data_IF_681437532886
#
_entry.id   IF_681437532886
#
_cell.length_a   1.000
_cell.length_b   1.000
_cell.length_c   1.000
_cell.angle_alpha   90.00
_cell.angle_beta   90.00
_cell.angle_gamma   90.00
#
_symmetry.space_group_name_H-M   'P 1'
#
loop_
_entity.id
_entity.type
_entity.pdbx_description
1 polymer ?
#
# COMPACT_ATOMS: atom_id res chain seq x y z
N UNK A 1 19.11 -56.00 12.59
CA UNK A 1 18.12 -55.48 13.63
C UNK A 1 18.66 -54.12 12.94
N UNK A 2 19.32 -53.88 12.65
CA UNK A 2 19.38 -52.10 12.00
C UNK A 2 19.20 -51.30 10.72
N UNK A 3 18.49 -52.58 9.63
CA UNK A 3 17.77 -52.07 8.43
C UNK A 3 16.57 -51.44 8.91
N UNK A 4 15.91 -52.30 9.25
CA UNK A 4 14.45 -52.59 9.75
C UNK A 4 13.68 -51.47 10.42
N UNK A 5 14.86 -50.57 11.18
CA UNK A 5 14.82 -49.06 11.74
C UNK A 5 14.82 -48.27 10.77
N UNK A 6 15.38 -48.34 9.70
CA UNK A 6 15.67 -46.84 8.68
C UNK A 6 14.71 -46.70 7.88
N UNK A 7 13.67 -47.97 8.01
CA UNK A 7 12.51 -48.01 6.77
C UNK A 7 11.28 -47.74 7.66
N UNK A 8 11.39 -47.53 8.73
CA UNK A 8 9.85 -47.06 9.74
C UNK A 8 10.46 -45.51 9.69
N UNK A 9 11.16 -44.72 9.43
CA UNK A 9 11.38 -43.44 9.70
C UNK A 9 11.42 -42.67 8.49
N UNK A 10 11.34 -43.61 7.26
CA UNK A 10 11.07 -42.80 6.12
C UNK A 10 9.65 -42.91 5.35
N UNK A 11 8.84 -44.04 6.30
CA UNK A 11 6.96 -43.93 6.04
C UNK A 11 6.27 -42.88 6.43
N UNK A 12 7.31 -41.83 7.29
CA UNK A 12 6.26 -40.69 8.49
C UNK A 12 6.41 -39.44 7.81
N UNK A 13 7.23 -39.47 6.85
CA UNK A 13 7.61 -38.31 6.33
C UNK A 13 6.47 -37.66 5.06
N UNK A 14 5.67 -39.02 4.87
CA UNK A 14 5.36 -38.62 3.17
C UNK A 14 3.32 -37.91 3.36
N UNK A 15 3.25 -37.67 4.60
CA UNK A 15 1.77 -36.88 4.98
C UNK A 15 1.29 -35.71 5.34
N UNK A 16 2.40 -35.32 5.37
CA UNK A 16 2.23 -33.99 5.77
C UNK A 16 2.31 -32.77 5.22
N UNK A 17 2.40 -32.36 3.76
CA UNK A 17 2.33 -31.22 2.89
C UNK A 17 1.56 -30.80 1.88
N UNK A 18 0.16 -30.84 2.26
CA UNK A 18 -0.70 -30.67 1.63
C UNK A 18 -1.59 -29.66 2.31
N UNK A 19 -1.25 -28.32 2.76
CA UNK A 19 -1.28 -27.34 2.74
C UNK A 19 -1.23 -25.77 1.75
N UNK A 20 -2.50 -26.43 0.32
CA UNK A 20 -2.62 -25.56 -0.35
C UNK A 20 -3.02 -24.35 0.69
N UNK A 21 -2.17 -23.50 0.33
CA UNK A 21 -1.93 -22.00 0.50
C UNK A 21 -1.93 -21.39 -0.68
N UNK A 22 -3.46 -21.19 -0.76
CA UNK A 22 -3.38 -19.90 -2.36
C UNK A 22 -3.09 -18.99 -1.91
N UNK A 23 -1.95 -18.47 -1.92
CA UNK A 23 -1.44 -16.98 -2.35
C UNK A 23 -1.47 -17.39 -3.85
N UNK A 24 -2.10 -16.09 -3.78
CA UNK A 24 -2.29 -15.42 -4.96
C UNK A 24 -1.49 -14.74 -5.93
N UNK A 25 -0.59 -15.65 -6.50
CA UNK A 25 0.88 -14.69 -7.36
C UNK A 25 -0.21 -13.82 -7.75
N UNK A 26 0.96 -12.39 -7.92
CA UNK A 26 0.71 -11.21 -8.35
C UNK A 26 1.53 -11.86 -9.24
N UNK A 27 0.83 -11.93 -10.64
CA UNK A 27 1.68 -12.01 -11.97
C UNK A 27 2.33 -10.40 -12.36
N UNK A 28 3.13 -10.57 -12.64
CA UNK A 28 4.12 -9.45 -12.69
C UNK A 28 3.86 -8.53 -13.73
N UNK A 29 2.68 -8.21 -14.41
CA UNK A 29 2.05 -7.40 -15.20
C UNK A 29 2.39 -5.83 -14.98
N UNK A 30 3.39 -5.72 -15.56
CA UNK A 30 3.28 -3.96 -15.82
C UNK A 30 2.14 -3.34 -16.30
N UNK A 31 1.59 -2.34 -15.94
CA UNK A 31 0.50 -2.42 -16.63
C UNK A 31 0.69 -1.88 -18.11
N UNK A 32 -0.67 -2.31 -18.92
CA UNK A 32 -0.89 -2.58 -20.16
C UNK A 32 -0.71 -1.06 -21.08
N UNK A 33 0.91 -1.38 -21.13
CA UNK A 33 1.66 0.31 -21.99
C UNK A 33 0.41 0.20 -23.35
N UNK A 34 -0.12 1.52 -22.67
CA UNK A 34 -1.10 1.96 -23.96
C UNK A 34 -0.48 2.24 -25.31
N UNK A 35 -0.13 1.54 -26.35
CA UNK A 35 0.38 1.70 -27.66
C UNK A 35 -0.78 2.53 -27.90
N UNK A 36 -0.23 4.35 -28.49
CA UNK A 36 -0.56 5.86 -28.21
C UNK A 36 -1.18 5.92 -29.79
N UNK A 37 -0.63 4.72 -30.87
CA UNK A 37 -0.76 4.50 -32.24
C UNK A 37 -2.50 4.37 -32.66
N UNK A 38 -3.32 3.90 -31.81
CA UNK A 38 -4.74 4.19 -32.92
C UNK A 38 -5.28 4.86 -31.98
N UNK A 39 -5.70 6.02 -32.96
CA UNK A 39 -6.84 6.69 -32.92
C UNK A 39 -7.77 6.33 -33.43
N UNK A 40 -8.32 5.41 -33.32
CA UNK A 40 -9.78 5.31 -33.31
C UNK A 40 -11.00 6.36 -33.41
N UNK A 41 -10.77 6.97 -34.66
CA UNK A 41 -12.03 8.08 -35.00
C UNK A 41 -13.32 7.40 -34.35
N UNK A 42 -13.57 7.94 -33.14
CA UNK A 42 -14.95 7.59 -32.70
C UNK A 42 -16.13 7.99 -33.36
N UNK A 43 -16.91 7.74 -34.74
CA UNK A 43 -17.73 7.95 -35.67
C UNK A 43 -19.31 7.91 -35.08
N UNK A 44 -19.66 8.50 -34.19
CA UNK A 44 -21.03 8.46 -33.24
C UNK A 44 -21.01 7.68 -32.68
N UNK A 45 -20.92 7.68 -31.33
CA UNK A 45 -20.70 6.32 -30.11
C UNK A 45 -22.53 7.15 -29.98
N UNK A 46 -23.12 5.85 -30.41
CA UNK A 46 -24.72 5.54 -30.05
C UNK A 46 -25.11 6.09 -28.55
N UNK A 47 -25.84 7.02 -28.06
CA UNK A 47 -26.04 7.14 -26.49
C UNK A 47 -26.48 6.29 -25.25
N UNK A 48 -26.80 5.10 -26.24
CA UNK A 48 -26.83 3.63 -25.33
C UNK A 48 -25.76 3.08 -25.60
N UNK A 49 -24.15 3.25 -26.22
CA UNK A 49 -23.64 2.56 -25.66
C UNK A 49 -22.62 3.21 -24.27
N UNK A 50 -22.48 4.19 -24.65
CA UNK A 50 -22.34 5.83 -23.58
C UNK A 50 -23.50 5.32 -22.25
N UNK A 51 -24.37 5.59 -22.12
CA UNK A 51 -24.74 5.05 -20.79
C UNK A 51 -24.84 3.32 -20.44
N UNK A 52 -24.76 2.51 -21.31
CA UNK A 52 -23.83 1.10 -20.65
C UNK A 52 -22.69 1.55 -20.28
N UNK A 53 -21.67 2.16 -20.85
CA UNK A 53 -19.96 2.33 -20.38
C UNK A 53 -20.40 3.26 -19.19
N UNK A 54 -21.42 4.00 -18.67
CA UNK A 54 -21.33 4.76 -17.68
C UNK A 54 -21.76 3.68 -16.38
N UNK A 55 -22.95 3.18 -16.64
CA UNK A 55 -23.52 2.12 -15.65
C UNK A 55 -22.54 1.04 -15.12
N UNK A 56 -21.53 0.30 -16.36
CA UNK A 56 -20.24 -0.07 -15.45
C UNK A 56 -19.82 0.51 -15.20
N UNK A 57 -19.15 1.08 -15.30
CA UNK A 57 -18.16 2.15 -14.28
C UNK A 57 -18.73 2.46 -13.00
N UNK A 58 -20.10 2.89 -12.70
CA UNK A 58 -20.47 3.14 -10.90
C UNK A 58 -20.65 1.72 -10.64
N UNK A 59 -20.74 0.58 -11.28
CA UNK A 59 -21.00 -1.08 -10.57
C UNK A 59 -19.35 -0.85 -10.27
N UNK A 60 -18.51 -0.86 -11.24
CA UNK A 60 -16.92 -1.51 -10.99
C UNK A 60 -16.57 -0.37 -9.94
N UNK A 61 -16.62 0.73 -9.48
CA UNK A 61 -16.54 1.50 -8.56
C UNK A 61 -17.15 1.35 -7.47
N UNK A 62 -18.40 0.88 -7.38
CA UNK A 62 -19.46 0.68 -6.04
C UNK A 62 -18.70 -0.44 -5.55
N UNK A 63 -18.74 -1.83 -6.63
CA UNK A 63 -17.63 -2.46 -6.02
C UNK A 63 -16.59 -2.72 -5.29
N UNK A 64 -15.44 -1.79 -6.27
CA UNK A 64 -14.51 -1.43 -5.16
C UNK A 64 -14.83 -0.87 -4.09
N UNK A 65 -15.66 0.36 -4.36
CA UNK A 65 -15.55 0.70 -2.81
C UNK A 65 -16.14 -0.11 -1.43
N UNK A 66 -16.78 -0.69 -1.78
CA UNK A 66 -17.73 -1.90 -0.70
C UNK A 66 -16.28 -2.91 -0.38
N UNK A 67 -15.03 -2.95 -0.78
CA UNK A 67 -13.99 -3.42 -0.31
C UNK A 67 -13.16 -2.58 0.42
N UNK A 68 -13.71 -1.09 0.65
CA UNK A 68 -12.87 -0.34 1.57
C UNK A 68 -12.65 -0.95 2.67
N UNK A 69 -11.67 -0.61 3.20
CA UNK A 69 -11.30 -0.73 4.81
C UNK A 69 -11.73 0.14 5.60
N UNK A 70 -12.85 -0.08 6.50
CA UNK A 70 -13.10 0.96 7.40
C UNK A 70 -12.65 0.56 8.73
N UNK A 71 -12.20 1.41 9.31
CA UNK A 71 -11.66 0.94 10.60
C UNK A 71 -12.01 2.54 11.89
N UNK A 72 -11.83 2.21 12.90
CA UNK A 72 -11.78 2.89 14.41
C UNK A 72 -10.27 2.88 14.40
N UNK A 73 -9.61 2.20 15.29
CA UNK A 73 -8.25 2.07 15.51
C UNK A 73 -7.57 1.08 14.74
N UNK A 74 -6.74 1.06 14.65
CA UNK A 74 -5.93 0.02 13.51
C UNK A 74 -4.37 -0.01 13.81
N UNK A 75 -3.53 -1.58 14.63
CA UNK A 75 -2.40 -1.95 14.72
C UNK A 75 -1.44 -2.92 14.09
N UNK A 76 -0.45 -2.79 13.93
CA UNK A 76 0.38 -3.63 13.17
C UNK A 76 1.49 -3.52 13.72
N UNK A 77 2.54 -5.11 13.36
CA UNK A 77 3.78 -5.30 13.05
C UNK A 77 4.44 -5.69 12.09
N UNK A 78 5.13 -4.57 11.30
CA UNK A 78 5.44 -5.42 9.90
C UNK A 78 7.30 -4.69 9.95
N UNK A 79 7.54 -5.96 9.05
CA UNK A 79 8.68 -5.67 8.63
C UNK A 79 9.08 -4.51 7.64
N UNK A 80 9.97 -3.53 7.09
CA UNK A 80 10.09 -2.86 6.40
C UNK A 80 11.41 -2.87 5.55
N UNK A 81 11.62 -2.95 4.35
CA UNK A 81 12.50 -2.83 3.85
C UNK A 81 12.75 -1.57 2.82
N UNK A 82 13.35 -1.15 3.03
CA UNK A 82 13.36 0.51 2.15
C UNK A 82 14.92 0.71 1.56
N UNK A 83 15.29 0.95 0.26
CA UNK A 83 16.11 0.86 -0.54
C UNK A 83 15.87 2.32 -1.55
N UNK A 84 16.95 3.11 -1.58
CA UNK A 84 16.81 4.29 -2.48
C UNK A 84 18.59 3.97 -3.43
N UNK A 85 18.48 5.08 -4.24
CA UNK A 85 20.11 4.88 -5.05
C UNK A 85 21.31 4.48 -4.56
N UNK A 86 21.60 5.67 -2.97
CA UNK A 86 22.58 5.41 -2.04
C UNK A 86 22.38 5.05 -0.70
N UNK A 87 21.34 4.29 -0.46
CA UNK A 87 21.02 3.60 0.86
C UNK A 87 20.19 2.64 0.52
N UNK A 88 20.18 1.41 1.52
CA UNK A 88 19.50 0.37 1.74
C UNK A 88 19.45 -0.21 3.24
N UNK A 89 18.44 -0.62 3.23
CA UNK A 89 18.23 -1.02 4.88
C UNK A 89 17.00 -1.96 4.49
N UNK A 90 17.28 -3.26 5.36
CA UNK A 90 16.62 -4.42 5.12
C UNK A 90 16.08 -5.37 6.45
N UNK A 91 15.01 -5.54 6.49
CA UNK A 91 14.22 -6.30 7.99
C UNK A 91 14.37 -5.09 9.15
N UNK A 92 13.96 -4.16 8.79
CA UNK A 92 13.64 -2.92 9.77
C UNK A 92 11.87 -3.50 10.78
N UNK A 93 11.81 -3.50 11.74
CA UNK A 93 10.77 -3.57 12.54
C UNK A 93 10.39 -2.45 13.29
N UNK A 94 8.86 -2.63 12.21
CA UNK A 94 7.98 -1.92 12.92
C UNK A 94 6.94 -1.71 13.47
N UNK A 95 6.39 -1.16 14.77
CA UNK A 95 4.67 -1.54 15.04
C UNK A 95 4.48 0.45 15.05
N UNK A 96 2.75 -0.42 14.43
CA UNK A 96 2.42 0.89 13.46
C UNK A 96 0.93 0.57 14.73
N UNK A 97 0.53 1.90 14.52
CA UNK A 97 -0.84 2.08 15.62
C UNK A 97 -2.04 3.45 14.66
N UNK A 98 -3.10 3.00 14.65
CA UNK A 98 -3.80 4.36 13.87
C UNK A 98 -5.32 3.86 14.78
N UNK A 99 -5.63 5.62 14.97
CA UNK A 99 -6.62 6.38 15.24
C UNK A 99 -7.18 6.72 13.83
N UNK A 100 -8.49 6.19 13.28
CA UNK A 100 -9.12 6.96 12.29
C UNK A 100 -9.01 8.83 12.44
N UNK A 101 -8.56 9.19 11.02
CA UNK A 101 -8.87 10.63 10.70
C UNK A 101 -8.23 11.30 12.30
N UNK A 102 -7.20 11.06 12.97
CA UNK A 102 -6.39 11.71 14.48
C UNK A 102 -5.19 11.42 14.55
N UNK A 103 -4.43 9.86 14.32
CA UNK A 103 -3.26 9.84 14.49
C UNK A 103 -2.83 8.50 13.73
N UNK A 104 -1.70 8.72 13.45
CA UNK A 104 -0.97 7.60 13.14
C UNK A 104 0.87 7.74 13.89
N UNK A 105 0.72 6.70 14.36
CA UNK A 105 1.78 6.45 15.22
C UNK A 105 2.67 5.18 14.77
N UNK A 106 4.29 5.31 14.85
CA UNK A 106 5.15 4.50 14.22
C UNK A 106 6.56 4.21 15.01
N UNK A 107 7.26 2.92 16.03
CA UNK A 107 7.89 3.26 16.32
C UNK A 107 8.67 2.03 15.65
N UNK A 108 10.23 2.30 15.15
CA UNK A 108 10.68 1.40 14.46
C UNK A 108 12.22 1.06 15.23
N UNK A 109 12.42 0.09 15.08
CA UNK A 109 13.45 -0.93 15.90
C UNK A 109 14.25 -1.60 15.37
N UNK A 110 15.76 -1.36 15.70
CA UNK A 110 16.65 -2.02 14.80
C UNK A 110 17.41 -3.34 15.82
N UNK A 111 17.40 -4.19 15.24
CA UNK A 111 18.09 -5.82 15.95
C UNK A 111 19.25 -5.51 16.54
N UNK A 112 19.16 -6.08 18.24
CA UNK A 112 19.88 -5.46 19.20
C UNK A 112 20.00 -4.21 20.05
N UNK A 113 19.86 -3.36 19.19
CA UNK A 113 19.55 -1.75 19.90
C UNK A 113 18.71 -1.57 20.36
N UNK A 114 17.49 -1.87 20.11
CA UNK A 114 15.84 -1.92 20.25
C UNK A 114 15.59 -0.45 19.14
N UNK A 115 14.79 0.17 19.74
CA UNK A 115 13.59 1.10 19.14
C UNK A 115 14.92 2.44 19.07
N UNK A 116 14.94 2.82 17.57
CA UNK A 116 15.89 3.61 16.95
C UNK A 116 15.41 5.08 16.93
N UNK A 117 14.04 5.08 16.22
CA UNK A 117 12.86 6.04 16.29
C UNK A 117 11.65 5.72 16.05
N UNK A 118 11.00 7.01 16.63
CA UNK A 118 9.58 6.99 16.67
C UNK A 118 9.19 8.26 16.20
N UNK A 119 7.56 8.45 15.50
CA UNK A 119 6.72 9.03 14.79
C UNK A 119 5.48 9.26 15.76
N UNK A 120 4.84 10.22 15.12
CA UNK A 120 3.30 10.48 15.16
C UNK A 120 2.99 11.66 14.33
N UNK A 121 1.83 11.10 13.73
CA UNK A 121 1.64 11.84 12.41
C UNK A 121 0.36 12.13 12.94
N UNK A 122 0.49 13.84 12.78
CA UNK A 122 -1.87 14.11 12.66
C UNK A 122 -2.23 14.65 11.47
N UNK A 123 -3.49 14.71 11.86
CA UNK A 123 -3.71 16.04 9.99
C UNK A 123 -2.64 17.29 9.68
N UNK A 124 -2.05 18.22 11.03
CA UNK A 124 -1.85 18.82 10.85
C UNK A 124 -0.26 18.71 11.43
N UNK A 125 0.49 17.93 12.05
CA UNK A 125 1.89 17.97 12.22
C UNK A 125 2.35 16.07 12.19
N UNK A 126 3.76 16.80 11.86
CA UNK A 126 4.70 15.41 12.00
C UNK A 126 5.93 15.85 13.05
N UNK A 127 5.66 14.86 14.01
CA UNK A 127 6.64 14.95 15.21
C UNK A 127 7.59 13.45 14.95
N UNK A 128 8.54 13.92 14.73
CA UNK A 128 9.77 12.14 15.39
C UNK A 128 10.56 12.24 16.29
N UNK A 129 11.28 11.59 17.12
CA UNK A 129 12.46 11.54 17.36
C UNK A 129 13.31 10.52 16.44
N UNK A 130 14.76 10.63 16.63
CA UNK A 130 15.78 9.78 16.32
C UNK A 130 16.28 9.85 17.70
N UNK A 131 16.30 8.23 18.03
CA UNK A 131 17.04 8.03 19.34
C UNK A 131 18.72 8.25 19.00
N UNK A 132 19.04 7.47 17.94
CA UNK A 132 20.33 7.09 17.85
C UNK A 132 21.32 8.35 17.68
N UNK A 133 20.85 9.38 17.18
CA UNK A 133 21.47 11.20 17.00
C UNK A 133 20.99 12.26 18.22
N UNK A 134 19.67 11.47 19.11
CA UNK A 134 18.91 12.17 19.87
C UNK A 134 18.37 13.63 19.40
N UNK A 135 17.73 13.61 17.92
CA UNK A 135 17.49 14.75 17.26
C UNK A 135 15.57 14.47 17.40
N UNK A 136 14.82 15.73 17.97
CA UNK A 136 13.75 15.80 17.73
C UNK A 136 12.83 16.48 16.45
N UNK A 137 12.24 16.04 15.79
CA UNK A 137 11.78 16.74 14.49
C UNK A 137 10.22 17.07 14.77
N UNK A 138 9.98 18.34 15.11
CA UNK A 138 8.57 19.04 14.46
C UNK A 138 8.33 19.99 13.34
N UNK A 139 7.46 19.63 12.53
CA UNK A 139 7.13 19.65 11.78
C UNK A 139 5.48 20.00 11.30
N UNK A 140 5.11 20.69 10.49
CA UNK A 140 3.79 20.40 10.00
C UNK A 140 3.68 19.95 8.75
N UNK A 141 2.80 18.97 8.45
CA UNK A 141 2.86 18.05 7.72
C UNK A 141 3.30 18.38 6.10
N UNK A 142 2.96 19.61 5.90
CA UNK A 142 3.32 20.32 4.28
C UNK A 142 4.49 20.48 4.54
N UNK A 143 5.23 20.63 5.45
CA UNK A 143 6.77 20.41 5.21
C UNK A 143 7.48 18.55 4.85
N UNK A 144 6.67 17.79 5.66
CA UNK A 144 7.03 16.38 4.86
C UNK A 144 5.98 16.63 3.45
N UNK A 145 5.32 17.09 3.04
CA UNK A 145 4.87 17.31 1.68
C UNK A 145 5.74 17.44 0.82
N UNK A 146 6.49 18.27 1.22
CA UNK A 146 7.38 19.74 0.29
C UNK A 146 8.87 18.89 0.64
N UNK A 147 9.70 18.13 1.38
CA UNK A 147 10.68 17.79 1.39
C UNK A 147 10.18 16.56 0.23
N UNK A 148 9.45 15.47 0.05
CA UNK A 148 9.09 14.41 -0.21
C UNK A 148 8.91 14.70 -1.43
N UNK A 149 8.18 15.93 -1.86
CA UNK A 149 7.62 16.21 -3.13
C UNK A 149 6.43 15.55 -3.34
N UNK A 150 5.64 15.38 -2.87
CA UNK A 150 4.47 14.44 -3.31
C UNK A 150 3.55 15.14 -2.33
N UNK A 151 2.50 15.27 -3.00
CA UNK A 151 1.34 16.18 -2.40
C UNK A 151 0.00 14.94 -1.83
N UNK A 152 0.34 14.29 -0.60
CA UNK A 152 -0.02 13.53 0.12
C UNK A 152 -1.13 14.16 1.56
N UNK A 153 -1.95 14.02 1.85
CA UNK A 153 -2.63 14.83 3.05
C UNK A 153 -3.02 13.55 4.16
N UNK A 154 -2.94 13.54 5.37
CA UNK A 154 -3.13 12.38 6.36
C UNK A 154 -4.13 11.44 5.58
N UNK A 155 -5.50 11.59 5.10
CA UNK A 155 -6.18 10.29 4.67
C UNK A 155 -5.67 9.85 3.65
N UNK A 156 -4.46 10.39 2.70
CA UNK A 156 -4.12 9.94 1.89
C UNK A 156 -3.14 8.66 2.37
N UNK A 157 -2.35 9.19 2.95
CA UNK A 157 -1.37 8.42 3.94
C UNK A 157 -1.98 7.03 4.92
N UNK A 158 -2.94 7.61 5.29
CA UNK A 158 -4.15 6.61 5.79
C UNK A 158 -4.53 5.56 5.13
N UNK A 159 -4.63 5.93 3.75
CA UNK A 159 -5.59 5.20 3.25
C UNK A 159 -4.23 4.21 2.86
N UNK A 160 -2.99 4.63 1.96
CA UNK A 160 -1.97 3.82 1.55
C UNK A 160 -1.64 2.78 2.46
N UNK A 161 -1.70 3.25 3.69
CA UNK A 161 -1.14 2.46 5.07
C UNK A 161 -1.99 0.89 5.55
N UNK A 162 -3.67 1.65 5.38
CA UNK A 162 -4.30 0.59 5.20
C UNK A 162 -4.87 -0.44 4.13
N UNK A 163 -4.52 0.19 2.72
CA UNK A 163 -4.85 -0.54 1.61
C UNK A 163 -6.06 0.02 1.14
N UNK A 164 -6.71 1.07 0.98
CA UNK A 164 -7.51 1.69 0.60
C UNK A 164 -7.15 2.31 -0.67
N UNK A 165 -7.74 2.35 -2.22
CA UNK A 165 -7.49 3.14 -3.17
C UNK A 165 -7.06 4.56 -2.99
N UNK A 166 -5.99 4.69 -3.47
CA UNK A 166 -5.29 6.30 -2.95
C UNK A 166 -5.74 6.97 -4.51
N UNK A 167 -6.14 8.45 -4.32
CA UNK A 167 -6.98 9.03 -5.40
C UNK A 167 -7.61 8.47 -6.61
N UNK A 168 -8.28 7.39 -5.96
CA UNK A 168 -9.55 6.72 -7.17
C UNK A 168 -10.66 8.08 -6.72
N UNK A 169 -11.14 8.70 -8.11
CA UNK A 169 -12.09 9.66 -8.66
C UNK A 169 -13.46 9.18 -9.29
N UNK A 170 -14.29 9.61 -9.09
CA UNK A 170 -15.44 9.16 -10.32
C UNK A 170 -15.18 8.78 -11.81
N UNK A 171 -14.29 9.78 -12.23
CA UNK A 171 -13.80 10.16 -13.38
C UNK A 171 -13.30 8.98 -14.18
N UNK A 172 -13.60 7.75 -14.09
CA UNK A 172 -13.25 6.17 -14.40
C UNK A 172 -13.51 6.20 -16.36
N UNK A 173 -12.44 5.78 -16.91
CA UNK A 173 -12.38 5.59 -18.25
C UNK A 173 -11.23 4.78 -18.92
N UNK A 174 -10.97 4.09 -19.66
CA UNK A 174 -10.35 3.45 -20.40
C UNK A 174 -10.38 1.84 -19.68
N UNK A 175 -11.41 1.40 -19.51
CA UNK A 175 -11.85 0.39 -18.72
C UNK A 175 -11.13 -1.36 -19.58
N UNK A 176 -10.72 -1.80 -19.16
CA UNK A 176 -10.00 -3.18 -20.35
C UNK A 176 -9.79 -4.22 -18.87
N UNK A 177 -10.79 -5.50 -19.57
CA UNK A 177 -11.26 -6.37 -18.56
C UNK A 177 -11.24 -7.66 -19.01
N UNK A 178 -10.21 -8.69 -18.51
CA UNK A 178 -9.85 -10.02 -18.60
C UNK A 178 -10.41 -10.67 -18.24
N UNK A 179 -10.30 -12.15 -17.66
CA UNK A 179 -11.15 -13.00 -17.02
C UNK A 179 -10.51 -12.90 -15.34
N UNK A 180 -9.26 -12.56 -15.19
CA UNK A 180 -8.36 -12.38 -14.10
C UNK A 180 -8.41 -11.20 -13.42
N UNK A 181 -8.21 -10.14 -14.75
CA UNK A 181 -8.09 -8.34 -13.90
C UNK A 181 -8.61 -7.24 -14.49
N UNK A 182 -9.52 -6.46 -13.97
CA UNK A 182 -10.26 -5.42 -14.59
C UNK A 182 -9.04 -3.99 -14.22
N UNK A 183 -8.88 -3.36 -15.31
CA UNK A 183 -8.17 -2.39 -15.40
C UNK A 183 -8.30 -1.27 -15.90
N UNK A 184 -8.46 0.32 -15.22
CA UNK A 184 -8.80 1.21 -15.80
C UNK A 184 -8.22 2.33 -14.97
N UNK A 185 -8.66 3.29 -15.48
CA UNK A 185 -7.83 4.75 -15.66
C UNK A 185 -9.01 5.66 -14.84
N UNK A 186 -8.89 6.67 -13.75
CA UNK A 186 -9.07 7.78 -13.06
C UNK A 186 -8.28 8.71 -13.18
N UNK A 187 -8.81 10.08 -13.54
CA UNK A 187 -8.48 11.07 -13.54
C UNK A 187 -8.61 12.21 -12.43
N UNK A 188 -8.03 13.14 -11.35
CA UNK A 188 -7.97 14.33 -10.70
C UNK A 188 -7.34 15.07 -11.29
N UNK A 189 -7.55 16.06 -10.84
CA UNK A 189 -7.19 18.03 -10.82
C UNK A 189 -5.14 17.91 -11.67
N UNK A 190 -4.84 17.01 -10.67
CA UNK A 190 -3.30 17.16 -10.44
C UNK A 190 -2.75 15.67 -11.09
N UNK A 191 -3.82 14.67 -11.13
CA UNK A 191 -2.64 12.76 -11.20
C UNK A 191 -4.03 12.25 -12.13
N UNK A 192 -3.09 11.34 -12.64
CA UNK A 192 -3.82 10.55 -13.52
C UNK A 192 -3.59 9.09 -12.43
N UNK A 193 -4.74 8.52 -12.28
CA UNK A 193 -4.51 7.12 -11.55
C UNK A 193 -4.75 6.21 -12.15
N UNK A 194 -4.22 4.77 -12.25
CA UNK A 194 -4.08 3.42 -13.02
C UNK A 194 -4.81 2.37 -11.90
N UNK A 195 -5.52 1.49 -12.05
CA UNK A 195 -5.84 0.33 -11.12
C UNK A 195 -5.96 -0.77 -11.44
N UNK A 196 -5.33 -1.89 -11.01
CA UNK A 196 -5.64 -3.03 -11.40
C UNK A 196 -6.31 -3.46 -10.31
N UNK A 197 -7.40 -4.67 -10.56
CA UNK A 197 -7.97 -5.25 -9.67
C UNK A 197 -8.55 -6.58 -9.92
N UNK A 198 -8.82 -7.66 -9.08
CA UNK A 198 -9.09 -9.25 -9.01
C UNK A 198 -10.45 -8.89 -9.73
N UNK A 199 -11.04 -10.00 -10.78
CA UNK A 199 -11.97 -9.47 -11.36
C UNK A 199 -13.03 -10.42 -10.69
N UNK A 200 -12.64 -11.21 -10.14
CA UNK A 200 -13.51 -12.30 -9.40
C UNK A 200 -14.20 -11.47 -8.02
N UNK A 201 -13.47 -10.56 -7.37
CA UNK A 201 -14.09 -9.60 -6.37
C UNK A 201 -13.46 -8.44 -6.06
N UNK A 202 -13.16 -7.72 -7.09
CA UNK A 202 -12.74 -6.65 -6.86
C UNK A 202 -11.37 -6.16 -6.32
N UNK A 203 -10.82 -6.58 -5.35
CA UNK A 203 -10.05 -5.86 -4.78
C UNK A 203 -8.57 -5.87 -4.89
N UNK A 204 -7.50 -4.99 -4.67
CA UNK A 204 -6.88 -4.27 -5.40
C UNK A 204 -5.96 -5.46 -5.77
N UNK A 205 -5.38 -5.19 -6.87
CA UNK A 205 -3.97 -6.11 -7.20
C UNK A 205 -2.74 -4.94 -7.31
N UNK A 206 -2.87 -3.81 -7.93
CA UNK A 206 -2.15 -2.65 -8.15
C UNK A 206 -2.49 -1.49 -8.45
N UNK A 207 -1.83 -0.36 -8.11
CA UNK A 207 -2.29 1.18 -8.96
C UNK A 207 -0.74 1.52 -9.15
N UNK A 208 -0.59 2.62 -9.56
CA UNK A 208 -0.50 3.80 -10.15
C UNK A 208 -0.84 4.98 -10.54
N UNK A 209 0.02 5.81 -9.48
CA UNK A 209 -0.52 7.52 -9.59
C UNK A 209 0.70 8.60 -10.53
N UNK A 210 0.58 8.72 -11.45
CA UNK A 210 1.25 9.77 -11.60
C UNK A 210 1.04 11.34 -11.86
N UNK A 211 1.68 12.18 -11.97
CA UNK A 211 1.40 13.68 -11.97
C UNK A 211 1.43 13.76 -13.60
N UNK A 212 0.15 14.78 -13.75
CA UNK A 212 0.33 15.62 -14.71
C UNK A 212 0.76 16.22 -15.74
N UNK A 213 1.40 16.69 -14.61
CA UNK A 213 2.91 18.09 -15.17
C UNK A 213 3.77 17.05 -15.43
N UNK A 214 3.82 16.36 -16.55
CA UNK A 214 5.13 15.66 -17.29
C UNK A 214 6.49 15.95 -17.16
N UNK A 215 6.32 17.40 -16.78
CA UNK A 215 8.20 17.99 -16.77
C UNK A 215 8.44 17.36 -15.38
N UNK A 216 7.74 17.38 -13.95
CA UNK A 216 8.15 16.75 -12.77
C UNK A 216 8.56 14.80 -12.90
N UNK A 217 8.08 14.23 -13.85
CA UNK A 217 8.31 12.63 -14.41
C UNK A 217 7.90 11.88 -12.97
N UNK A 218 6.81 12.05 -12.42
CA UNK A 218 6.41 11.79 -10.83
C UNK A 218 5.62 10.82 -10.79
N UNK A 219 5.99 9.78 -10.48
CA UNK A 219 4.87 8.13 -10.14
C UNK A 219 5.19 7.69 -9.38
N UNK A 220 3.99 7.08 -8.37
CA UNK A 220 3.92 6.01 -7.61
C UNK A 220 3.45 4.82 -7.71
N UNK A 221 4.08 3.64 -7.52
CA UNK A 221 3.75 2.58 -7.88
C UNK A 221 3.38 1.70 -6.51
N UNK A 222 1.79 1.06 -6.40
CA UNK A 222 1.56 0.55 -5.51
C UNK A 222 1.45 -1.08 -5.51
N UNK A 223 1.97 -2.03 -5.01
CA UNK A 223 1.77 -3.59 -5.02
C UNK A 223 0.98 -4.11 -3.64
N UNK A 224 0.16 -4.55 -4.07
CA UNK A 224 -0.63 -5.28 -2.86
C UNK A 224 -0.83 -6.42 -3.12
N UNK A 225 -0.60 -7.49 -2.18
CA UNK A 225 -0.39 -8.86 -2.28
C UNK A 225 -0.46 -10.13 -0.95
N UNK A 226 -0.31 -10.95 -0.85
CA UNK A 226 -0.60 -11.70 0.21
C UNK A 226 -2.13 -11.69 0.82
N UNK A 227 -3.22 -11.59 0.38
CA UNK A 227 -4.15 -11.39 0.84
C UNK A 227 -4.45 -12.00 1.96
N UNK A 228 -4.95 -11.66 3.18
CA UNK A 228 -5.67 -12.45 4.47
C UNK A 228 -7.40 -12.38 4.70
N UNK A 229 -7.95 -12.77 5.36
CA UNK A 229 -9.06 -12.72 5.49
C UNK A 229 -8.66 -12.43 7.22
N UNK A 230 -9.41 -11.27 7.42
CA UNK A 230 -9.62 -10.69 9.10
C UNK A 230 -10.34 -10.93 9.40
N UNK A 231 -11.31 -11.65 9.92
CA UNK A 231 -13.11 -11.19 9.69
C UNK A 231 -13.67 -11.35 8.62
N UNK A 232 -14.31 -10.11 8.24
CA UNK A 232 -15.18 -9.61 7.35
C UNK A 232 -13.94 -8.64 6.08
N UNK A 233 -13.23 -8.27 6.68
CA UNK A 233 -11.47 -7.52 6.18
C UNK A 233 -10.71 -7.98 5.17
N UNK A 234 -10.97 -8.28 4.02
CA UNK A 234 -9.59 -8.67 3.29
C UNK A 234 -8.35 -7.50 3.07
N UNK A 235 -7.35 -7.80 3.62
CA UNK A 235 -5.86 -7.48 4.06
C UNK A 235 -4.89 -7.54 3.48
N UNK A 236 -4.05 -6.86 2.46
CA UNK A 236 -3.32 -7.19 1.65
C UNK A 236 -1.91 -6.87 2.82
N UNK A 237 -1.40 -7.73 3.41
CA UNK A 237 -0.38 -8.36 4.46
C UNK A 237 1.02 -7.82 3.84
N UNK A 238 1.17 -7.71 2.32
CA UNK A 238 2.53 -7.20 1.49
C UNK A 238 2.09 -6.66 0.63
N UNK A 239 2.61 -5.32 0.97
CA UNK A 239 2.72 -4.14 0.00
C UNK A 239 4.25 -3.63 -0.51
N UNK A 240 4.08 -3.39 -1.96
CA UNK A 240 5.64 -2.58 -2.08
C UNK A 240 5.10 -1.35 -3.26
N UNK A 241 5.99 -0.49 -2.41
CA UNK A 241 5.53 1.64 -2.69
C UNK A 241 6.94 1.49 -3.75
N UNK A 242 6.43 1.84 -5.13
CA UNK A 242 7.80 2.31 -5.45
C UNK A 242 7.41 3.87 -6.25
N UNK A 243 8.24 4.90 -5.48
CA UNK A 243 8.62 5.92 -6.01
C UNK A 243 9.50 6.27 -6.68
N UNK A 244 9.23 6.87 -7.89
CA UNK A 244 9.90 7.61 -9.03
C UNK A 244 9.81 9.09 -9.29
N UNK A 245 10.86 9.82 -9.48
CA UNK A 245 11.02 11.03 -9.81
C UNK A 245 12.48 11.36 -10.69
N UNK A 246 13.22 12.17 -9.82
CA UNK A 246 14.59 12.14 -10.27
C UNK A 246 15.68 11.00 -10.06
N UNK A 247 15.19 10.72 -8.77
CA UNK A 247 15.47 9.39 -7.65
C UNK A 247 14.60 8.28 -7.63
N UNK A 248 14.70 6.90 -7.29
CA UNK A 248 13.82 6.03 -7.03
C UNK A 248 13.92 5.63 -5.26
N UNK A 249 12.72 5.49 -4.83
CA UNK A 249 12.19 5.11 -3.48
C UNK A 249 11.56 3.57 -3.54
N UNK A 250 11.77 2.61 -2.91
CA UNK A 250 11.57 1.28 -3.03
C UNK A 250 11.16 0.96 -1.74
N UNK A 251 10.09 0.65 -1.28
CA UNK A 251 9.25 0.44 0.18
C UNK A 251 8.30 -0.81 0.31
N UNK A 252 9.31 -1.88 1.23
CA UNK A 252 8.32 -3.20 0.99
C UNK A 252 8.29 -3.64 2.73
N UNK A 253 6.87 -3.57 2.63
CA UNK A 253 6.23 -3.81 4.27
C UNK A 253 5.57 -5.06 4.13
N UNK A 254 5.68 -6.07 5.23
CA UNK A 254 5.08 -7.51 5.83
C UNK A 254 4.94 -7.23 6.81
N UNK A 255 3.48 -6.86 6.73
CA UNK A 255 2.47 -7.23 7.83
C UNK A 255 2.53 -8.57 8.63
N UNK A 256 3.07 -8.93 9.87
CA UNK A 256 2.87 -9.80 10.81
C UNK A 256 1.96 -9.64 11.35
N UNK A 257 1.43 -9.09 12.35
CA UNK A 257 0.39 -8.60 13.17
C UNK A 257 -0.20 -8.07 13.17
N UNK A 258 -1.40 -8.14 13.05
CA UNK A 258 -2.92 -7.25 12.72
C UNK A 258 -3.78 -7.21 13.21
N UNK A 259 -4.47 -5.93 13.71
CA UNK A 259 -5.50 -5.53 15.17
C UNK A 259 -6.20 -4.95 14.56
N UNK A 260 -7.66 -5.18 14.05
CA UNK A 260 -8.75 -3.72 14.13
C UNK A 260 -9.42 -3.47 15.26
N UNK A 261 -9.67 -2.29 15.39
CA UNK A 261 -11.15 -1.93 16.72
C UNK A 261 -10.56 -2.48 17.57
N UNK A 262 -8.90 -2.27 18.51
CA UNK A 262 -8.96 -2.91 19.43
C UNK A 262 -8.42 -1.76 19.94
N UNK A 263 -8.74 -1.35 21.49
CA UNK A 263 -7.88 -0.05 22.56
C UNK A 263 -6.05 -0.24 21.89
N UNK A 264 -5.87 1.29 21.46
CA UNK A 264 -4.28 1.76 21.12
C UNK A 264 -4.06 3.07 21.80
N UNK A 265 -2.80 2.75 22.05
CA UNK A 265 -2.53 4.15 22.61
C UNK A 265 -1.18 4.29 21.89
N UNK A 266 -1.02 5.56 22.06
CA UNK A 266 -0.33 6.66 21.07
C UNK A 266 1.05 7.36 22.09
N UNK A 267 1.99 6.48 22.90
CA UNK A 267 2.81 7.50 24.03
C UNK A 267 4.38 8.07 22.52
N UNK A 268 3.96 9.18 23.36
CA UNK A 268 4.95 10.23 22.52
C UNK A 268 5.94 10.98 23.35
N UNK A 269 7.06 11.17 23.79
CA UNK A 269 7.50 12.12 24.45
C UNK A 269 8.93 12.31 24.14
N UNK A 270 8.93 13.58 23.64
CA UNK A 270 10.55 13.98 23.57
C UNK A 270 11.39 13.99 24.87
N UNK A 271 12.74 13.21 25.31
CA UNK A 271 13.32 13.07 25.95
C UNK A 271 14.71 14.35 26.53
N UNK A 272 14.24 14.94 27.68
CA UNK A 272 15.20 16.31 27.70
C UNK A 272 16.74 15.75 27.23
N UNK A 273 17.38 16.88 26.85
CA UNK A 273 19.01 16.74 25.92
C UNK A 273 18.60 16.30 24.65
N UNK A 274 17.18 16.51 24.04
CA UNK A 274 17.07 15.78 22.47
C UNK A 274 17.18 17.53 21.71
N UNK A 275 18.01 17.92 20.90
CA UNK A 275 18.31 18.96 19.62
C UNK A 275 16.29 19.07 18.90
N UNK A 276 16.11 20.04 18.67
CA UNK A 276 15.17 20.53 17.85
C UNK A 276 15.06 20.83 16.89
N UNK A 277 14.57 20.36 15.64
CA UNK A 277 14.70 20.75 14.63
C UNK A 277 12.97 21.21 13.78
#
# INVERSE_FOLDING_TARGET
MKQTLALIVLSIVSTGLFSCRHSRQIAGTSFPVTDTTQHNIISKTDSASVAASNAYNKELLSKLRSNYISFNTFSAKLKIDFETESKQMSGINANMRMQKDSFIWISVSAPIIGEVARAIITPDSLKAIDKFHKIAYLRDLRYAQDVLNIPFDFKTLQDLIIGNPVYLTDSVYQVVKTPAVISFTCDSTIFTSLFNVFADDYILQQSKVMDKDSTRGRSVELTYGEYKSLDKIKFATRRRVFVEEKSYTKINMDFNKIDFDQPVSFPFTIPSGYSRE
#
